data_IF_535820808448
#
_entry.id   IF_535820808448
#
_cell.length_a   1.000
_cell.length_b   1.000
_cell.length_c   1.000
_cell.angle_alpha   90.00
_cell.angle_beta   90.00
_cell.angle_gamma   90.00
#
_symmetry.space_group_name_H-M   'P 1'
#
loop_
_entity.id
_entity.type
_entity.pdbx_description
1 polymer ?
#
# COMPACT_ATOMS: atom_id res chain seq x y z
N UNK A 1 14.17 17.00 -2.63
CA UNK A 1 12.23 17.28 -3.32
C UNK A 1 11.98 15.57 -2.48
N UNK A 2 10.73 16.49 -2.07
CA UNK A 2 9.63 15.10 -1.36
C UNK A 2 9.82 13.88 -1.71
N UNK A 3 10.23 12.32 -1.55
CA UNK A 3 9.93 11.52 -1.60
C UNK A 3 8.61 10.67 -1.01
N UNK A 4 7.66 10.70 -1.64
CA UNK A 4 6.17 10.52 -1.07
C UNK A 4 6.20 8.80 -1.16
N UNK A 5 5.80 8.02 -0.05
CA UNK A 5 5.84 6.80 -0.47
C UNK A 5 4.27 6.20 -1.60
N UNK A 6 4.47 6.48 -2.15
CA UNK A 6 3.17 6.28 -3.37
C UNK A 6 2.58 4.37 -2.59
N UNK A 7 1.01 4.84 -2.29
CA UNK A 7 0.43 3.42 -1.54
C UNK A 7 0.68 2.66 -2.65
N UNK A 8 0.88 2.38 -4.19
CA UNK A 8 0.71 0.98 -4.78
C UNK A 8 2.34 0.74 -4.65
N UNK A 9 3.59 1.24 -3.64
CA UNK A 9 4.76 0.45 -3.93
C UNK A 9 3.99 -0.79 -2.52
N UNK A 10 3.51 -0.88 -1.50
CA UNK A 10 2.78 -1.13 -0.71
C UNK A 10 2.31 -2.57 -1.25
N UNK A 11 1.08 -2.65 -1.87
CA UNK A 11 0.50 -2.79 -2.93
C UNK A 11 1.34 -3.75 -3.92
N UNK A 12 2.33 -3.66 -4.61
CA UNK A 12 3.33 -4.40 -5.23
C UNK A 12 3.98 -5.26 -4.73
N UNK A 13 4.64 -4.77 -3.36
CA UNK A 13 5.14 -5.52 -2.09
C UNK A 13 4.04 -7.10 -1.81
N UNK A 14 3.12 -6.67 -1.47
CA UNK A 14 1.92 -7.64 -1.02
C UNK A 14 1.44 -8.59 -2.43
N UNK A 15 1.29 -7.92 -3.28
CA UNK A 15 1.53 -8.94 -4.41
C UNK A 15 2.35 -10.15 -4.66
N UNK A 16 3.73 -9.80 -4.29
CA UNK A 16 5.00 -10.06 -4.58
C UNK A 16 5.12 -11.39 -3.58
N UNK A 17 5.00 -10.76 -2.27
CA UNK A 17 4.72 -11.47 -0.53
C UNK A 17 3.68 -10.88 0.04
N UNK A 18 2.87 -11.73 0.13
CA UNK A 18 1.77 -12.00 0.97
C UNK A 18 2.19 -11.72 2.31
N UNK A 19 1.73 -11.20 3.01
CA UNK A 19 2.33 -10.45 4.23
C UNK A 19 1.28 -10.31 5.42
N UNK A 20 1.18 -10.51 6.46
CA UNK A 20 0.21 -10.13 7.14
C UNK A 20 0.09 -8.50 7.86
N UNK A 21 -0.44 -7.76 8.34
CA UNK A 21 -1.27 -6.51 8.69
C UNK A 21 0.59 -6.08 9.31
N UNK A 22 0.64 -6.94 10.27
CA UNK A 22 2.10 -6.65 11.56
C UNK A 22 3.00 -6.82 10.87
N UNK A 23 3.46 -7.59 9.68
CA UNK A 23 4.33 -8.14 9.03
C UNK A 23 4.55 -6.57 8.35
N UNK A 24 3.76 -6.25 7.77
CA UNK A 24 3.88 -4.99 6.41
C UNK A 24 4.47 -3.63 7.30
N UNK A 25 3.25 -3.67 8.44
CA UNK A 25 3.75 -2.71 9.40
C UNK A 25 5.24 -2.27 9.80
N UNK A 26 5.76 -3.61 10.29
CA UNK A 26 6.99 -3.85 10.94
C UNK A 26 8.10 -2.94 9.84
N UNK A 27 7.73 -4.23 8.28
CA UNK A 27 8.29 -3.59 6.98
C UNK A 27 8.89 -2.21 6.77
N UNK A 28 7.22 -1.70 6.62
CA UNK A 28 7.18 -0.38 6.76
C UNK A 28 8.00 0.17 7.27
N UNK A 29 7.88 0.04 8.77
CA UNK A 29 8.66 1.34 9.89
C UNK A 29 10.08 0.60 9.59
N UNK A 30 10.62 -0.23 9.36
CA UNK A 30 12.22 -0.55 9.03
C UNK A 30 12.50 -0.23 8.05
N UNK A 31 12.10 -0.19 6.61
CA UNK A 31 12.18 0.36 5.12
C UNK A 31 12.30 1.64 5.29
N UNK A 32 11.12 2.21 5.48
CA UNK A 32 10.75 3.74 6.09
C UNK A 32 10.67 4.44 7.17
N UNK A 33 10.81 3.96 8.05
CA UNK A 33 10.91 4.61 9.52
C UNK A 33 9.35 5.08 9.70
N UNK A 34 9.26 5.14 11.30
CA UNK A 34 7.69 5.04 12.24
C UNK A 34 7.41 6.28 11.46
N UNK A 35 8.05 7.17 10.67
CA UNK A 35 6.95 8.98 10.33
C UNK A 35 6.75 8.05 8.36
N UNK A 36 6.67 6.99 8.21
CA UNK A 36 6.19 6.61 6.52
C UNK A 36 5.01 7.71 6.50
N UNK A 37 5.02 8.64 5.57
CA UNK A 37 4.28 8.70 5.28
C UNK A 37 3.64 7.90 3.86
N UNK A 38 2.34 8.04 3.73
CA UNK A 38 1.66 7.58 2.49
C UNK A 38 1.10 8.65 1.27
N UNK A 39 1.21 8.46 0.62
CA UNK A 39 0.50 9.74 -0.90
C UNK A 39 -0.05 8.13 -1.41
N UNK A 40 -1.43 8.59 -1.83
CA UNK A 40 -2.34 7.89 -3.39
C UNK A 40 -2.14 9.30 -4.00
N UNK A 41 -2.43 8.80 -5.25
CA UNK A 41 -2.32 10.10 -6.53
C UNK A 41 -3.04 11.21 -6.86
N UNK A 42 -3.95 11.12 -5.25
CA UNK A 42 -4.93 12.03 -5.28
C UNK A 42 -4.72 12.92 -3.95
N UNK A 43 -4.46 12.30 -2.97
CA UNK A 43 -4.40 12.65 -1.66
C UNK A 43 -3.20 11.99 -0.64
N UNK A 44 -2.40 12.92 -0.29
CA UNK A 44 -1.18 12.88 0.44
C UNK A 44 -1.30 12.94 2.18
N UNK A 45 -0.88 12.33 2.76
CA UNK A 45 -0.18 11.98 4.20
C UNK A 45 -1.28 11.57 4.92
N UNK A 46 -1.86 10.20 4.36
CA UNK A 46 -2.38 9.04 4.56
C UNK A 46 -0.92 8.43 6.26
N UNK A 47 -1.57 7.75 7.20
CA UNK A 47 -0.58 7.28 7.46
C UNK A 47 -0.98 5.46 7.74
N UNK A 48 -0.04 4.63 7.84
CA UNK A 48 -0.09 3.16 8.02
C UNK A 48 -1.65 2.77 7.98
N UNK A 49 -2.08 2.96 8.94
CA UNK A 49 -3.65 2.62 9.69
C UNK A 49 -4.34 3.14 8.38
N UNK A 50 -4.43 4.49 8.59
CA UNK A 50 -5.76 5.23 7.07
C UNK A 50 -5.36 4.96 6.46
N UNK A 51 -4.33 4.37 5.18
CA UNK A 51 -3.80 3.83 4.28
C UNK A 51 -4.61 2.14 3.91
N UNK A 52 -4.41 1.45 4.92
CA UNK A 52 -3.94 0.19 5.20
C UNK A 52 -6.03 0.00 5.02
N UNK A 53 -6.36 0.35 5.85
CA UNK A 53 -7.45 0.27 5.87
C UNK A 53 -8.54 0.65 4.74
N UNK A 54 -8.77 2.56 4.32
CA UNK A 54 -8.39 2.27 2.36
C UNK A 54 -8.33 0.64 1.53
N UNK A 55 -7.23 0.67 1.44
CA UNK A 55 -7.01 -0.66 1.13
C UNK A 55 -8.07 -1.48 0.91
N UNK A 56 -8.09 -1.84 2.35
CA UNK A 56 -9.70 -2.89 2.79
C UNK A 56 -10.74 -2.52 2.28
N UNK A 57 -11.32 -1.55 2.73
CA UNK A 57 -12.61 -0.46 1.88
C UNK A 57 -12.58 -1.04 0.30
N UNK A 58 -11.53 -0.14 -0.35
CA UNK A 58 -11.72 -0.41 -1.77
C UNK A 58 -11.44 -1.74 -2.34
N UNK A 59 -11.49 -2.44 -2.01
CA UNK A 59 -11.42 -4.62 -1.96
C UNK A 59 -9.69 -4.47 -2.97
N UNK A 60 -8.88 -3.43 -2.55
CA UNK A 60 -7.72 -3.86 -3.20
C UNK A 60 -6.38 -4.59 -2.87
N UNK A 61 -6.91 -5.26 -1.46
CA UNK A 61 -6.05 -6.43 -0.60
C UNK A 61 -7.29 -7.49 -0.42
N UNK A 62 -6.90 -8.41 -0.67
CA UNK A 62 -7.80 -8.83 0.56
C UNK A 62 -6.54 -10.20 1.00
N UNK A 63 -8.06 -10.75 2.52
CA UNK A 63 -7.27 -11.30 3.88
C UNK A 63 -7.42 -13.32 3.08
N UNK A 64 -6.01 -13.43 3.03
CA UNK A 64 -6.02 -14.78 2.68
C UNK A 64 -5.12 -15.91 3.34
N UNK A 65 -5.67 -16.71 4.49
CA UNK A 65 -5.00 -17.50 5.28
C UNK A 65 -4.31 -16.53 6.28
N UNK A 66 -4.57 -15.27 6.99
CA UNK A 66 -4.04 -14.41 7.68
C UNK A 66 -2.86 -13.54 7.34
N UNK A 67 -3.37 -13.77 6.02
CA UNK A 67 -1.72 -12.68 4.85
C UNK A 67 -2.87 -11.74 4.37
N UNK A 68 -2.14 -10.39 4.38
CA UNK A 68 -2.86 -9.89 3.12
C UNK A 68 -2.21 -10.01 1.92
N UNK A 69 -2.82 -10.06 0.62
CA UNK A 69 -2.53 -10.30 -0.75
C UNK A 69 -3.43 -9.18 -1.41
N UNK A 70 -2.66 -8.72 -2.40
CA UNK A 70 -3.33 -7.56 -3.41
C UNK A 70 -4.29 -8.34 -4.24
N UNK A 71 -5.36 -7.86 -4.52
CA UNK A 71 -6.83 -8.38 -5.27
C UNK A 71 -6.46 -7.82 -6.54
N UNK A 72 -5.23 -8.59 -7.57
CA UNK A 72 -5.11 -7.99 -8.94
C UNK A 72 -6.32 -8.37 -9.59
N UNK A 73 -7.24 -8.78 -9.19
CA UNK A 73 -8.92 -8.97 -9.97
C UNK A 73 -9.65 -7.86 -10.52
N UNK A 74 -9.34 -6.65 -9.15
CA UNK A 74 -10.31 -5.33 -8.82
C UNK A 74 -9.06 -3.93 -8.66
N UNK A 75 -7.94 -4.49 -8.44
CA UNK A 75 -6.69 -3.09 -8.81
C UNK A 75 -7.11 -3.25 -10.48
N UNK A 76 -7.80 -2.23 -11.20
CA UNK A 76 -7.56 -2.08 -11.89
C UNK A 76 -6.13 -1.27 -12.57
N UNK A 77 -5.83 -2.05 -13.33
CA UNK A 77 -4.98 -1.45 -14.62
C UNK A 77 -5.18 -0.22 -15.05
N UNK A 78 -4.34 0.58 -14.09
CA UNK A 78 -4.38 2.33 -14.24
C UNK A 78 -3.15 2.12 -14.05
N UNK A 79 -2.52 1.82 -15.46
CA UNK A 79 -0.59 3.14 -15.53
C UNK A 79 -1.39 3.78 -16.51
N UNK A 80 -1.53 5.10 -15.56
CA UNK A 80 -0.96 6.19 -16.47
C UNK A 80 -0.32 6.83 -15.67
N UNK A 81 0.93 6.51 -15.43
CA UNK A 81 2.20 7.60 -15.52
C UNK A 81 2.31 8.49 -16.64
N UNK A 82 1.47 9.66 -16.11
CA UNK A 82 1.76 11.29 -16.96
C UNK A 82 2.75 11.64 -15.64
N UNK A 83 4.03 11.59 -15.95
CA UNK A 83 5.09 12.44 -15.43
C UNK A 83 5.23 13.78 -16.35
N UNK A 84 4.43 14.68 -15.79
CA UNK A 84 4.94 16.30 -15.89
C UNK A 84 4.96 16.94 -15.18
#
# INVERSE_FOLDING_TARGET
MSEQIHAHKILNLLKATPMAELELRQFITEQYGLDARFRTCKLQGFDFDSLFDFFKENQKIIEVENKWTMNQAKVCDHDHDHEH
#
